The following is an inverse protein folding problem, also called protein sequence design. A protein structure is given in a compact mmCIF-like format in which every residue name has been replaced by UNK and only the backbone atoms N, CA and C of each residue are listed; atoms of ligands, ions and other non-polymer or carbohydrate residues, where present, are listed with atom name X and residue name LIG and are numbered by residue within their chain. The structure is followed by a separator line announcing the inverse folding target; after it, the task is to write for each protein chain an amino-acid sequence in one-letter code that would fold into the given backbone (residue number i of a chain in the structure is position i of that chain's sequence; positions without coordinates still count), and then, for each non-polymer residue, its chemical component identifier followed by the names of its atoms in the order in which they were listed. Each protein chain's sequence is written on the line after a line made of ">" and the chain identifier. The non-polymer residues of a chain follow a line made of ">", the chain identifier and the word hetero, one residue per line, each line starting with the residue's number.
data_IF_076890981879
#
_entry.id   IF_076890981879
#
_cell.length_a   1.000
_cell.length_b   1.000
_cell.length_c   1.000
_cell.angle_alpha   90.00
_cell.angle_beta   90.00
_cell.angle_gamma   90.00
#
_symmetry.space_group_name_H-M   'P 1'
#
loop_
_entity.id
_entity.type
_entity.pdbx_description
1 polymer ?
#
# COMPACT_ATOMS: atom_id res chain seq x y z
N UNK A 1 19.91 5.65 2.28
CA UNK A 1 19.46 5.88 0.99
C UNK A 1 18.06 6.74 0.92
N UNK A 2 18.05 7.74 0.50
CA UNK A 2 16.43 8.07 0.65
C UNK A 2 15.88 7.49 -0.85
N UNK A 3 14.05 7.46 -0.54
CA UNK A 3 13.46 6.90 -1.76
C UNK A 3 13.50 8.06 -2.59
N UNK A 4 13.58 9.21 -2.78
CA UNK A 4 13.87 9.99 -3.47
C UNK A 4 14.46 10.26 -4.24
N UNK A 5 15.94 9.71 -3.80
CA UNK A 5 17.36 9.95 -4.72
C UNK A 5 17.37 8.57 -5.46
N UNK A 6 16.71 6.83 -5.47
CA UNK A 6 16.76 6.32 -6.65
C UNK A 6 16.45 6.52 -7.90
N UNK A 7 17.39 5.86 -9.14
CA UNK A 7 17.64 5.84 -10.18
C UNK A 7 17.37 4.84 -10.92
N UNK A 8 16.60 5.00 -12.07
CA UNK A 8 17.33 3.64 -13.03
C UNK A 8 16.63 1.94 -12.44
N UNK A 9 17.34 1.63 -12.46
CA UNK A 9 16.73 0.35 -12.08
C UNK A 9 16.13 0.32 -10.76
N UNK A 10 17.02 0.55 -9.69
CA UNK A 10 16.61 0.76 -8.23
C UNK A 10 15.23 1.16 -7.70
N UNK A 11 15.29 2.64 -9.08
CA UNK A 11 13.62 3.07 -8.99
C UNK A 11 12.60 2.16 -9.10
N UNK A 12 13.15 1.32 -10.37
CA UNK A 12 11.82 0.67 -10.70
C UNK A 12 11.61 -0.37 -9.93
N UNK A 13 12.74 -0.97 -9.76
CA UNK A 13 12.86 -2.26 -8.74
C UNK A 13 11.60 -1.85 -7.38
N UNK A 14 12.19 -0.99 -6.97
CA UNK A 14 11.42 -0.48 -5.77
C UNK A 14 9.82 -0.08 -6.01
N UNK A 15 9.68 0.59 -6.92
CA UNK A 15 8.54 1.02 -7.48
C UNK A 15 7.31 -0.20 -7.58
N UNK A 16 7.68 -1.48 -8.06
CA UNK A 16 6.84 -2.54 -8.55
C UNK A 16 7.05 -2.99 -7.37
N UNK A 17 7.99 -3.02 -6.41
CA UNK A 17 8.11 -3.89 -5.06
C UNK A 17 7.05 -2.97 -4.17
N UNK A 18 7.02 -2.03 -4.24
CA UNK A 18 5.41 -0.89 -3.48
C UNK A 18 4.41 -1.32 -4.01
N UNK A 19 4.18 -1.20 -5.36
CA UNK A 19 3.03 -2.05 -6.11
C UNK A 19 2.56 -2.88 -5.37
N UNK A 20 3.26 -4.23 -5.57
CA UNK A 20 2.71 -5.55 -4.87
C UNK A 20 2.62 -5.56 -4.01
N UNK A 21 3.02 -4.51 -2.92
CA UNK A 21 2.88 -4.79 -1.67
C UNK A 21 1.88 -3.86 -1.21
N UNK A 22 1.48 -3.17 -1.83
CA UNK A 22 -0.11 -2.45 -1.65
C UNK A 22 -1.29 -3.04 -2.61
N UNK A 23 -0.84 -3.42 -3.30
CA UNK A 23 -2.16 -4.73 -3.93
C UNK A 23 -2.78 -6.01 -2.83
N UNK A 24 -1.44 -6.55 -2.12
CA UNK A 24 -1.58 -7.23 -1.32
C UNK A 24 -2.10 -6.83 0.18
N UNK A 25 -1.61 -5.72 0.74
CA UNK A 25 -2.57 -5.26 1.48
C UNK A 25 -3.76 -4.55 1.21
N UNK A 26 -4.07 -3.82 0.68
CA UNK A 26 -5.46 -3.92 0.17
C UNK A 26 -6.35 -4.80 0.13
N UNK A 27 -5.38 -6.15 -0.12
CA UNK A 27 -6.48 -7.47 -0.51
C UNK A 27 -7.04 -8.45 0.72
N UNK A 28 -5.92 -8.07 1.56
CA UNK A 28 -5.70 -8.41 3.08
C UNK A 28 -6.99 -7.03 3.84
N UNK A 29 -6.97 -6.09 3.50
CA UNK A 29 -7.74 -5.26 4.29
C UNK A 29 -9.28 -5.28 3.84
N UNK A 30 -9.41 -5.39 2.49
CA UNK A 30 -10.67 -5.60 2.26
C UNK A 30 -11.46 -7.14 2.10
N UNK A 31 -10.36 -8.06 2.72
CA UNK A 31 -11.09 -9.53 3.23
C UNK A 31 -11.49 -9.55 4.73
N UNK A 32 -10.20 -8.65 5.22
CA UNK A 32 -11.22 -8.36 6.89
C UNK A 32 -11.95 -7.84 6.98
N UNK A 33 -12.57 -6.34 6.29
CA UNK A 33 -13.36 -5.44 6.54
C UNK A 33 -14.44 -6.28 5.54
N UNK A 34 -14.73 -7.28 4.66
CA UNK A 34 -15.37 -8.16 4.22
C UNK A 34 -16.35 -9.29 5.52
N UNK A 35 -15.53 -9.45 5.78
CA UNK A 35 -15.36 -10.85 7.10
C UNK A 35 -16.33 -9.64 8.10
N UNK A 36 -15.96 -8.57 8.98
CA UNK A 36 -16.03 -7.76 9.53
C UNK A 36 -17.76 -7.89 9.57
N UNK A 37 -17.96 -7.82 8.86
CA UNK A 37 -19.43 -7.10 7.97
C UNK A 37 -20.17 -7.69 7.75
N UNK A 38 -19.99 -9.15 7.25
CA UNK A 38 -20.84 -10.37 7.39
C UNK A 38 -21.09 -10.83 8.90
N UNK A 39 -20.17 -10.64 9.82
CA UNK A 39 -19.76 -11.54 11.17
C UNK A 39 -20.60 -10.74 11.77
N UNK A 40 -21.01 -9.04 11.69
CA UNK A 40 -21.30 -8.32 12.30
C UNK A 40 -20.98 -7.50 13.60
N UNK A 41 -19.58 -7.77 13.24
CA UNK A 41 -18.64 -7.36 14.01
C UNK A 41 -17.65 -5.89 13.79
N UNK A 42 -17.37 -5.33 14.45
CA UNK A 42 -16.92 -4.15 14.17
C UNK A 42 -15.52 -4.27 13.60
N UNK A 43 -14.99 -3.79 12.33
CA UNK A 43 -14.24 -3.85 11.85
C UNK A 43 -12.48 -3.33 12.33
N UNK A 44 -11.34 -3.74 12.21
CA UNK A 44 -10.12 -3.11 12.66
C UNK A 44 -9.50 -1.64 12.32
N UNK A 45 -9.48 -0.92 12.84
CA UNK A 45 -8.62 0.61 12.30
C UNK A 45 -8.48 0.54 11.03
N UNK A 46 -8.40 1.63 10.27
CA UNK A 46 -7.83 1.34 8.63
C UNK A 46 -6.66 1.90 8.27
N UNK A 47 -5.62 1.88 9.80
CA UNK A 47 -4.25 1.90 9.49
C UNK A 47 -3.52 0.82 9.80
N UNK A 48 -4.42 -0.11 9.91
CA UNK A 48 -3.57 -1.42 10.56
C UNK A 48 -3.10 -2.25 9.26
N UNK A 49 -3.15 -2.39 8.54
CA UNK A 49 -2.87 -2.66 7.48
C UNK A 49 -1.96 -1.92 6.46
N UNK A 50 -1.27 -0.57 6.87
CA UNK A 50 -0.63 0.28 6.63
C UNK A 50 -0.26 0.51 4.84
N UNK A 51 -1.68 0.82 4.36
CA UNK A 51 -1.81 1.42 2.84
C UNK A 51 -1.55 2.54 2.58
N UNK A 52 -1.26 3.61 3.67
CA UNK A 52 -1.42 5.04 3.55
C UNK A 52 0.40 5.34 3.56
N UNK A 53 1.35 4.49 3.94
CA UNK A 53 2.62 4.16 4.37
C UNK A 53 3.45 3.95 2.69
N UNK A 54 2.60 2.92 2.37
CA UNK A 54 2.56 2.38 0.83
C UNK A 54 2.48 3.14 0.12
N UNK A 55 1.66 3.96 0.32
CA UNK A 55 0.97 5.08 -1.00
C UNK A 55 1.42 6.45 -0.94
N UNK A 56 2.51 6.77 0.56
CA UNK A 56 3.36 7.68 0.86
C UNK A 56 4.78 7.84 0.22
N UNK A 57 5.02 6.46 0.46
CA UNK A 57 6.16 6.01 -0.56
C UNK A 57 6.39 5.90 -2.22
N UNK A 58 5.46 5.79 -2.19
CA UNK A 58 5.08 5.80 -3.80
C UNK A 58 4.88 7.27 -4.14
N UNK A 59 4.47 7.79 -3.57
CA UNK A 59 3.94 9.33 -4.11
C UNK A 59 5.40 10.33 -3.67
N UNK A 60 6.45 9.44 -3.14
CA UNK A 60 7.66 10.36 -2.34
C UNK A 60 8.51 9.91 -3.83
N UNK A 61 8.20 8.74 -4.35
CA UNK A 61 9.11 8.22 -5.60
C UNK A 61 8.45 8.68 -6.54
N UNK A 62 7.51 9.38 -6.47
CA UNK A 62 6.61 10.21 -8.36
C UNK A 62 5.85 8.87 -8.96
N UNK A 63 5.75 8.06 -7.94
CA UNK A 63 5.25 6.42 -8.82
C UNK A 63 3.66 6.80 -8.10
N UNK A 64 2.96 7.82 -7.47
CA UNK A 64 1.72 7.40 -6.91
C UNK A 64 0.77 7.13 -7.82
N UNK A 65 -0.64 6.59 -7.78
CA UNK A 65 -1.58 6.25 -9.05
C UNK A 65 -1.78 7.74 -9.80
N UNK A 66 -2.36 7.96 -10.97
CA UNK A 66 -3.02 9.33 -10.96
C UNK A 66 -4.50 9.26 -11.20
N UNK A 67 -4.67 9.81 -9.72
CA UNK A 67 -6.28 10.14 -9.57
C UNK A 67 -6.93 10.42 -10.73
#
# INVERSE_FOLDING_TARGET
>A
MRLEELKDEDRTLVVVALQALHRERLTASNAAFTFCQLAGRTPPPDDIFGLHEVEDALRRIGAAPAR
#
